data_IF_646267496895
#
_entry.id   IF_646267496895
#
_cell.length_a   1.000
_cell.length_b   1.000
_cell.length_c   1.000
_cell.angle_alpha   90.00
_cell.angle_beta   90.00
_cell.angle_gamma   90.00
#
_symmetry.space_group_name_H-M   'P 1'
#
loop_
_entity.id
_entity.type
_entity.pdbx_description
1 polymer ?
#
# COMPACT_ATOMS: atom_id res chain seq x y z
N UNK A 1 -9.28 -11.57 -4.48
CA UNK A 1 -8.32 -11.68 -3.27
C UNK A 1 -9.06 -10.91 -2.45
N UNK A 2 -8.52 -9.48 -3.10
CA UNK A 2 -9.16 -8.24 -2.25
C UNK A 2 -10.15 -7.91 -1.95
N UNK A 3 -10.86 -8.37 -2.42
CA UNK A 3 -12.56 -8.09 -2.14
C UNK A 3 -13.08 -9.37 -1.29
N UNK A 4 -12.73 -10.51 -1.40
CA UNK A 4 -13.13 -11.91 -0.16
C UNK A 4 -12.25 -11.23 1.23
N UNK A 5 -11.12 -10.52 1.21
CA UNK A 5 -10.53 -9.97 2.43
C UNK A 5 -11.33 -8.30 2.76
N UNK A 6 -11.40 -8.21 2.01
CA UNK A 6 -12.55 -6.71 2.39
C UNK A 6 -14.28 -7.18 2.72
N UNK A 7 -14.49 -8.34 2.51
CA UNK A 7 -15.48 -8.78 2.67
C UNK A 7 -15.89 -9.44 4.65
N UNK A 8 -14.93 -10.14 4.56
CA UNK A 8 -14.18 -10.64 5.71
C UNK A 8 -13.96 -9.68 6.99
N UNK A 9 -13.36 -8.58 6.52
CA UNK A 9 -12.82 -7.37 7.56
C UNK A 9 -14.01 -6.50 7.69
N UNK A 10 -14.79 -6.63 6.48
CA UNK A 10 -16.38 -5.97 7.16
C UNK A 10 -17.23 -6.59 7.83
N UNK A 11 -17.22 -8.26 7.61
CA UNK A 11 -17.76 -8.85 8.58
C UNK A 11 -17.83 -8.43 9.70
N UNK A 12 -16.47 -9.24 9.95
CA UNK A 12 -16.02 -8.81 11.43
C UNK A 12 -16.18 -7.62 12.32
N UNK A 13 -16.03 -6.31 11.49
CA UNK A 13 -15.77 -5.11 11.85
C UNK A 13 -17.47 -4.90 12.66
N UNK A 14 -18.36 -5.73 11.37
CA UNK A 14 -19.90 -5.35 11.79
C UNK A 14 -20.44 -6.45 13.02
N UNK A 15 -19.88 -7.40 13.00
CA UNK A 15 -19.87 -8.11 14.24
C UNK A 15 -19.73 -7.55 15.10
N UNK A 16 -18.76 -6.56 15.54
CA UNK A 16 -18.28 -6.31 16.85
C UNK A 16 -19.00 -5.03 16.93
N UNK A 17 -19.48 -4.41 15.90
CA UNK A 17 -20.10 -2.94 15.83
C UNK A 17 -19.77 -2.30 17.26
N UNK A 18 -20.67 -2.60 18.25
CA UNK A 18 -21.30 -2.34 19.47
C UNK A 18 -19.56 -1.96 20.18
N UNK A 19 -18.53 -2.34 19.90
CA UNK A 19 -17.14 -2.06 20.80
C UNK A 19 -16.43 -1.06 19.70
N UNK A 20 -16.89 -0.23 18.43
CA UNK A 20 -16.52 0.42 17.94
C UNK A 20 -15.72 1.94 18.11
N UNK A 21 -16.86 2.43 19.47
CA UNK A 21 -16.99 3.28 19.66
C UNK A 21 -15.41 3.68 20.75
N UNK A 22 -15.71 2.22 21.72
CA UNK A 22 -14.06 1.81 22.64
C UNK A 22 -13.21 1.61 22.14
N UNK A 23 -12.89 1.24 20.82
CA UNK A 23 -11.65 1.05 20.18
C UNK A 23 -11.44 2.38 19.60
N UNK A 24 -12.13 3.19 18.95
CA UNK A 24 -11.62 4.79 18.61
C UNK A 24 -10.98 5.48 19.76
N UNK A 25 -11.74 5.22 20.66
CA UNK A 25 -11.34 5.66 22.26
C UNK A 25 -10.30 5.31 22.63
N UNK A 26 -9.52 4.31 22.30
CA UNK A 26 -8.63 3.56 22.62
C UNK A 26 -7.38 4.24 21.84
N UNK A 27 -7.51 3.66 20.21
CA UNK A 27 -6.63 4.48 19.86
C UNK A 27 -6.13 5.79 19.67
N UNK A 28 -6.54 6.73 20.11
CA UNK A 28 -7.06 8.34 20.05
C UNK A 28 -6.59 8.66 21.15
N UNK A 29 -6.80 7.86 22.57
CA UNK A 29 -6.25 8.08 23.92
C UNK A 29 -4.94 7.40 23.91
N UNK A 30 -4.88 6.47 23.18
CA UNK A 30 -3.01 6.00 23.04
C UNK A 30 -2.00 6.62 22.25
N UNK A 31 -2.93 7.50 21.34
CA UNK A 31 -2.19 8.43 20.13
C UNK A 31 -1.43 9.86 21.60
N UNK A 32 -2.79 10.13 22.12
CA UNK A 32 -1.97 11.79 23.03
C UNK A 32 -1.83 11.28 24.22
N UNK A 33 -1.67 9.59 25.13
CA UNK A 33 -1.73 9.85 26.30
C UNK A 33 -0.34 8.08 25.95
N UNK A 34 0.22 8.16 25.43
CA UNK A 34 1.01 7.17 25.64
C UNK A 34 1.56 6.89 26.75
N UNK A 35 0.98 5.71 27.74
CA UNK A 35 1.62 5.36 28.86
C UNK A 35 3.18 4.82 28.86
N UNK A 36 4.08 5.64 29.63
CA UNK A 36 5.36 5.76 29.77
C UNK A 36 5.70 4.18 29.21
N UNK A 37 6.49 3.33 28.28
CA UNK A 37 7.25 2.48 28.18
C UNK A 37 8.88 3.55 27.71
N UNK A 38 9.54 3.29 28.46
CA UNK A 38 11.07 3.10 28.49
C UNK A 38 11.79 4.39 27.29
N UNK A 39 11.49 5.50 27.66
CA UNK A 39 12.36 6.84 26.98
C UNK A 39 11.57 8.24 27.28
N UNK A 40 10.07 7.95 28.34
CA UNK A 40 9.12 8.78 28.30
C UNK A 40 8.37 9.14 27.38
N UNK A 41 7.15 10.39 27.63
CA UNK A 41 5.68 9.91 26.36
C UNK A 41 6.21 11.00 25.48
N UNK A 42 7.33 11.47 24.95
CA UNK A 42 7.87 12.03 23.68
C UNK A 42 9.03 11.40 23.37
N UNK A 43 9.46 9.76 23.28
CA UNK A 43 10.13 8.87 23.05
C UNK A 43 9.39 8.26 22.39
N UNK A 44 8.32 7.59 23.02
CA UNK A 44 7.16 6.33 22.78
C UNK A 44 6.48 7.41 21.57
N UNK A 45 5.99 8.93 21.74
CA UNK A 45 5.15 9.27 20.31
C UNK A 45 6.12 8.88 19.15
N UNK A 46 7.50 9.25 18.93
CA UNK A 46 8.40 9.66 18.19
C UNK A 46 8.69 8.01 17.48
N UNK A 47 8.80 7.20 18.27
CA UNK A 47 8.80 5.79 17.58
C UNK A 47 7.89 5.19 17.11
N UNK A 48 6.40 5.73 17.83
CA UNK A 48 5.16 5.38 17.04
C UNK A 48 5.04 5.96 15.76
N UNK A 49 5.34 7.31 15.87
CA UNK A 49 5.04 8.01 14.50
C UNK A 49 6.49 7.09 13.54
N UNK A 50 7.62 7.33 13.89
CA UNK A 50 8.50 6.24 12.60
C UNK A 50 8.09 4.82 12.28
N UNK A 51 7.59 4.18 13.19
CA UNK A 51 7.22 2.91 12.65
C UNK A 51 5.95 3.12 12.08
N UNK A 52 4.95 3.66 12.34
CA UNK A 52 3.88 4.49 11.08
C UNK A 52 4.41 4.95 9.82
N UNK A 53 4.83 5.81 9.73
CA UNK A 53 5.10 6.24 8.74
C UNK A 53 5.78 5.32 7.75
N UNK A 54 6.79 4.69 8.30
CA UNK A 54 7.57 3.36 7.85
C UNK A 54 6.98 2.53 7.18
N UNK A 55 6.05 1.94 8.06
CA UNK A 55 5.16 1.33 7.55
C UNK A 55 3.61 1.66 6.42
N UNK A 56 3.48 2.90 6.81
CA UNK A 56 2.52 3.28 5.51
C UNK A 56 3.16 3.98 4.42
N UNK A 57 4.75 3.96 4.33
CA UNK A 57 5.52 4.13 3.11
C UNK A 57 5.48 2.74 2.61
N UNK A 58 5.87 1.79 3.04
CA UNK A 58 6.04 0.75 2.76
C UNK A 58 5.31 -0.34 1.77
N UNK A 59 3.72 -0.22 2.34
CA UNK A 59 2.60 -0.88 2.14
C UNK A 59 2.22 0.07 0.68
N UNK A 60 1.78 1.54 0.60
CA UNK A 60 1.55 2.39 -0.30
C UNK A 60 2.38 2.69 -1.49
N UNK A 61 3.76 2.36 -1.26
CA UNK A 61 5.60 3.12 -2.17
C UNK A 61 5.23 4.27 -2.39
N UNK A 62 4.32 5.12 -1.43
CA UNK A 62 4.86 6.42 -1.81
C UNK A 62 6.06 7.15 -1.56
N UNK A 63 6.46 7.97 -2.37
CA UNK A 63 7.62 8.32 -2.38
C UNK A 63 8.69 7.67 -2.48
N UNK A 64 8.94 6.20 -2.78
CA UNK A 64 9.53 5.23 -3.33
C UNK A 64 10.50 5.07 -4.63
N UNK A 65 9.14 5.55 -5.37
CA UNK A 65 9.68 5.21 -7.18
C UNK A 65 9.81 4.41 -8.01
N UNK A 66 9.22 2.99 -7.26
CA UNK A 66 8.65 1.84 -7.45
C UNK A 66 7.17 1.90 -8.29
N UNK A 67 6.19 2.50 -8.18
CA UNK A 67 5.18 2.50 -8.79
C UNK A 67 5.01 3.28 -9.91
N UNK A 68 6.03 4.11 -10.04
CA UNK A 68 5.83 4.82 -11.34
C UNK A 68 6.54 3.62 -12.46
N UNK A 69 7.23 2.84 -11.93
CA UNK A 69 7.54 1.43 -12.82
C UNK A 69 6.42 1.07 -13.72
N UNK A 70 5.65 0.49 -12.64
CA UNK A 70 4.14 -0.02 -13.61
C UNK A 70 3.24 1.13 -14.10
N UNK A 71 3.43 2.19 -13.86
CA UNK A 71 2.15 3.21 -14.24
C UNK A 71 3.33 3.65 -15.37
N UNK A 72 4.62 3.43 -16.42
CA UNK A 72 4.90 3.46 -17.13
C UNK A 72 4.46 2.71 -17.98
N UNK A 73 3.88 1.71 -17.63
CA UNK A 73 3.36 0.59 -18.78
C UNK A 73 1.82 0.90 -19.17
N UNK A 74 1.02 1.26 -18.32
CA UNK A 74 -0.04 2.49 -18.51
C UNK A 74 0.23 2.62 -20.18
N UNK A 75 -1.02 2.24 -21.04
CA UNK A 75 -1.53 2.96 -22.10
C UNK A 75 -2.19 3.93 -22.43
N UNK A 76 -1.79 5.00 -21.44
CA UNK A 76 -2.39 6.49 -21.47
C UNK A 76 -1.18 7.36 -22.10
N UNK A 77 -2.12 8.78 -22.86
CA UNK A 77 -1.31 9.64 -23.45
C UNK A 77 -0.64 11.18 -22.65
N UNK A 78 -1.88 10.72 -21.79
CA UNK A 78 -1.78 11.99 -20.24
C UNK A 78 -1.31 11.35 -18.71
N UNK A 79 0.15 11.87 -18.91
CA UNK A 79 0.45 11.77 -17.59
C UNK A 79 -0.43 11.66 -16.15
N UNK A 80 -0.74 13.26 -16.14
CA UNK A 80 -2.38 13.58 -15.26
C UNK A 80 -3.15 12.38 -14.97
N UNK A 81 -3.86 12.21 -15.93
CA UNK A 81 -4.82 10.85 -16.02
C UNK A 81 -4.43 9.49 -15.35
N UNK A 82 -3.00 8.90 -15.49
CA UNK A 82 -2.35 7.88 -14.87
C UNK A 82 -1.85 8.54 -13.55
N UNK A 83 -2.06 9.88 -13.29
CA UNK A 83 -1.65 9.98 -11.94
C UNK A 83 -3.16 9.81 -10.73
N UNK A 84 -4.06 10.49 -11.41
CA UNK A 84 -5.50 10.41 -10.62
C UNK A 84 -5.48 8.87 -10.45
N UNK A 85 -6.01 8.01 -11.64
CA UNK A 85 -5.77 6.01 -11.02
C UNK A 85 -4.73 6.06 -10.25
N UNK A 86 -3.60 6.21 -10.44
CA UNK A 86 -2.49 5.49 -9.31
C UNK A 86 -3.01 6.13 -8.00
N UNK A 87 -3.74 7.30 -7.97
CA UNK A 87 -3.75 7.78 -6.56
C UNK A 87 -5.01 7.12 -5.75
N UNK A 88 -5.82 6.66 -6.63
CA UNK A 88 -6.95 5.50 -6.38
C UNK A 88 -6.43 4.11 -5.59
N UNK A 89 -5.86 3.91 -6.33
CA UNK A 89 -4.91 2.50 -5.44
C UNK A 89 -4.17 2.41 -3.91
N UNK A 90 -3.02 4.15 -3.81
CA UNK A 90 -3.00 4.59 -2.55
C UNK A 90 -3.94 4.56 -1.49
N UNK A 91 -5.28 5.52 -2.18
CA UNK A 91 -6.36 5.44 -0.90
C UNK A 91 -6.63 4.54 -0.61
N UNK A 92 -7.06 3.61 -1.76
CA UNK A 92 -7.47 1.94 -1.21
C UNK A 92 -6.92 1.17 -0.37
N UNK A 93 -5.69 1.18 -0.68
CA UNK A 93 -4.49 0.49 0.59
C UNK A 93 -4.55 1.49 1.58
N UNK A 94 -4.04 1.95 1.98
CA UNK A 94 -4.14 3.31 3.05
C UNK A 94 -5.33 3.33 4.05
N UNK A 95 -6.77 3.87 3.26
CA UNK A 95 -7.33 4.30 3.95
C UNK A 95 -8.37 2.97 4.16
N UNK A 96 -8.84 2.48 3.39
CA UNK A 96 -9.87 1.07 3.49
C UNK A 96 -8.94 -0.08 4.22
N UNK A 97 -8.28 -0.37 3.26
CA UNK A 97 -7.58 -1.60 3.96
C UNK A 97 -6.77 -1.94 5.34
N UNK A 98 -5.97 -0.83 5.36
CA UNK A 98 -5.31 -0.47 6.41
C UNK A 98 -6.09 -0.30 7.72
N UNK A 99 -6.73 0.57 7.63
CA UNK A 99 -8.38 0.91 8.25
C UNK A 99 -8.78 -0.11 8.96
N UNK A 100 -9.16 -0.69 8.05
CA UNK A 100 -10.29 -2.34 8.18
C UNK A 100 -9.46 -3.13 9.30
N UNK A 101 -8.09 -3.62 8.71
CA UNK A 101 -7.12 -4.72 9.31
C UNK A 101 -6.85 -3.64 10.78
N UNK A 102 -6.75 -2.38 11.04
CA UNK A 102 -6.37 -2.02 12.27
C UNK A 102 -7.19 -1.94 13.36
N UNK A 103 -8.49 -1.61 12.85
CA UNK A 103 -9.51 -1.94 13.66
C UNK A 103 -10.12 -3.39 13.57
N UNK A 104 -9.77 -4.37 13.10
CA UNK A 104 -10.31 -5.66 13.08
C UNK A 104 -9.24 -6.12 14.60
N UNK A 105 -8.05 -5.73 14.55
CA UNK A 105 -6.67 -6.10 15.55
C UNK A 105 -7.22 -5.65 16.29
N UNK A 106 -7.83 -4.03 16.74
CA UNK A 106 -8.31 -3.19 18.15
C UNK A 106 -9.53 -3.93 18.78
N UNK A 107 -10.54 -3.84 17.61
CA UNK A 107 -11.31 -4.42 18.25
C UNK A 107 -11.50 -5.93 18.99
N UNK A 108 -10.51 -6.87 18.53
CA UNK A 108 -10.61 -8.37 18.70
C UNK A 108 -9.42 -8.41 20.11
N UNK A 109 -8.98 -6.98 20.81
CA UNK A 109 -7.91 -6.95 21.41
C UNK A 109 -6.71 -7.69 21.35
N UNK A 110 -6.17 -7.60 20.11
CA UNK A 110 -5.36 -9.26 19.36
C UNK A 110 -3.98 -8.36 19.63
N UNK A 111 -3.77 -7.20 19.36
CA UNK A 111 -2.73 -5.98 19.84
C UNK A 111 -2.37 -6.61 21.14
N UNK A 112 -2.62 -6.81 22.10
CA UNK A 112 -2.00 -6.89 24.08
C UNK A 112 -1.72 -8.28 24.05
N UNK A 113 -1.78 -9.53 23.13
CA UNK A 113 -1.45 -10.63 23.14
C UNK A 113 -0.14 -10.68 22.88
N UNK A 114 1.08 -11.07 24.10
CA UNK A 114 2.30 -11.26 24.42
C UNK A 114 2.54 -12.33 22.97
N UNK A 115 3.90 -11.96 22.66
CA UNK A 115 4.49 -13.33 21.60
C UNK A 115 3.95 -13.46 20.58
N UNK A 116 2.97 -12.15 19.89
CA UNK A 116 2.47 -12.47 18.53
C UNK A 116 2.80 -11.52 17.55
N UNK A 117 3.73 -11.86 16.21
CA UNK A 117 4.41 -11.02 15.74
C UNK A 117 3.63 -10.85 14.20
N UNK A 118 4.00 -9.88 13.33
CA UNK A 118 3.56 -9.95 11.93
C UNK A 118 1.94 -9.90 11.72
N UNK A 119 1.62 -11.07 10.97
CA UNK A 119 0.51 -12.05 10.44
C UNK A 119 0.23 -12.46 11.45
N UNK A 120 0.61 -12.90 12.36
CA UNK A 120 0.15 -13.83 13.51
C UNK A 120 -1.40 -13.01 14.44
N UNK A 121 -1.13 -11.26 14.46
CA UNK A 121 -1.66 -11.06 14.68
C UNK A 121 -3.02 -10.66 14.23
N UNK A 122 -3.11 -10.69 13.17
CA UNK A 122 -4.17 -10.54 12.18
C UNK A 122 -4.90 -11.89 12.21
N UNK A 123 -4.30 -13.04 12.14
CA UNK A 123 -4.26 -14.03 11.93
C UNK A 123 -5.45 -14.23 13.68
N UNK A 124 -4.85 -13.96 14.45
CA UNK A 124 -5.74 -13.74 16.01
C UNK A 124 -6.44 -13.03 15.46
N UNK A 125 -6.80 -11.96 15.60
CA UNK A 125 -8.24 -10.65 14.73
C UNK A 125 -8.92 -11.58 14.38
N UNK A 126 -9.32 -12.51 13.21
CA UNK A 126 -9.66 -12.89 12.36
C UNK A 126 -10.24 -14.17 13.01
N UNK A 127 -9.76 -15.06 13.99
CA UNK A 127 -9.82 -16.16 14.04
C UNK A 127 -11.04 -16.00 15.41
N UNK A 128 -11.14 -14.62 16.08
CA UNK A 128 -11.53 -14.64 17.71
C UNK A 128 -12.75 -13.50 17.33
N UNK A 129 -12.78 -12.77 16.36
CA UNK A 129 -13.72 -11.49 16.15
C UNK A 129 -14.68 -12.12 14.68
N UNK A 130 -14.22 -13.12 13.95
CA UNK A 130 -15.34 -14.21 13.17
C UNK A 130 -16.20 -14.97 13.85
N UNK A 131 -17.40 -15.12 13.47
CA UNK A 131 -19.04 -16.04 13.86
C UNK A 131 -18.74 -17.19 13.05
N UNK A 132 -17.23 -17.46 12.94
CA UNK A 132 -17.07 -18.82 11.96
C UNK A 132 -15.80 -20.35 12.91
N UNK A 133 -16.09 -20.91 12.71
CA UNK A 133 -14.56 -21.59 13.74
C UNK A 133 -13.30 -21.17 12.96
N UNK A 134 -12.79 -20.73 14.42
CA UNK A 134 -11.70 -19.95 14.41
C UNK A 134 -10.49 -21.12 12.99
N UNK A 135 -10.46 -22.16 12.73
CA UNK A 135 -9.83 -23.12 11.31
C UNK A 135 -10.29 -22.41 10.56
N UNK A 136 -11.91 -22.06 10.15
CA UNK A 136 -12.01 -21.57 8.94
C UNK A 136 -11.61 -20.21 8.36
N UNK A 137 -11.85 -19.61 9.47
CA UNK A 137 -11.03 -18.10 9.67
C UNK A 137 -9.79 -18.00 9.25
N UNK A 138 -9.18 -18.86 9.73
CA UNK A 138 -7.68 -19.04 9.56
C UNK A 138 -7.40 -19.50 7.87
N UNK A 139 -8.09 -20.20 7.57
CA UNK A 139 -7.76 -21.15 6.50
C UNK A 139 -7.99 -20.07 5.32
N UNK A 140 -9.07 -19.29 5.12
CA UNK A 140 -9.23 -18.29 4.52
C UNK A 140 -8.73 -16.71 4.30
N UNK A 141 -8.04 -16.73 5.53
CA UNK A 141 -6.98 -15.90 5.78
C UNK A 141 -6.08 -16.06 5.14
N UNK A 142 -5.47 -17.40 5.65
CA UNK A 142 -4.15 -17.79 5.00
C UNK A 142 -4.18 -17.99 3.32
N UNK A 143 -5.33 -17.83 2.90
CA UNK A 143 -5.24 -18.51 1.19
C UNK A 143 -5.16 -17.02 0.80
N UNK A 144 -5.78 -16.35 1.40
CA UNK A 144 -5.71 -14.49 0.74
C UNK A 144 -4.15 -13.78 1.18
N UNK A 145 -3.90 -14.34 2.09
CA UNK A 145 -2.20 -13.86 2.17
C UNK A 145 -1.39 -14.57 1.30
N UNK A 146 -1.38 -15.94 0.73
CA UNK A 146 -0.69 -16.49 -0.04
C UNK A 146 -0.99 -15.71 -1.11
N UNK A 147 -1.68 -15.68 -1.43
CA UNK A 147 -2.08 -14.99 -2.75
C UNK A 147 -1.30 -13.24 -3.10
N UNK A 148 -1.68 -12.55 -1.50
CA UNK A 148 -1.32 -11.16 -1.91
C UNK A 148 -0.03 -11.33 -1.56
N UNK A 149 1.13 -12.29 -1.33
CA UNK A 149 2.40 -12.79 -1.08
C UNK A 149 2.82 -12.90 -2.45
N UNK A 150 2.27 -14.07 -3.21
CA UNK A 150 2.47 -14.15 -4.79
C UNK A 150 2.41 -13.09 -5.78
N UNK A 151 1.15 -12.17 -5.43
CA UNK A 151 1.40 -10.69 -6.78
C UNK A 151 2.06 -10.05 -6.05
N UNK A 152 2.80 -9.74 -4.84
CA UNK A 152 3.65 -8.91 -4.66
C UNK A 152 5.23 -9.37 -4.60
N UNK A 153 5.54 -10.22 -4.71
CA UNK A 153 6.69 -11.14 -5.42
C UNK A 153 6.80 -10.99 -7.08
N UNK A 154 5.41 -11.25 -7.81
CA UNK A 154 5.45 -10.96 -8.89
C UNK A 154 5.30 -9.31 -9.46
N UNK A 155 5.18 -8.49 -8.41
CA UNK A 155 5.52 -7.21 -8.66
C UNK A 155 6.34 -6.57 -8.64
N UNK A 156 7.53 -7.03 -7.32
CA UNK A 156 8.41 -6.73 -7.40
C UNK A 156 9.79 -7.03 -8.33
N UNK A 157 8.97 -8.73 -8.45
CA UNK A 157 10.21 -8.96 -9.84
C UNK A 157 10.33 -7.85 -11.01
N UNK A 158 8.95 -7.72 -11.36
CA UNK A 158 8.95 -6.68 -12.54
C UNK A 158 9.42 -5.45 -12.80
N UNK A 159 9.37 -4.71 -11.39
CA UNK A 159 9.80 -3.55 -10.82
C UNK A 159 11.59 -3.64 -10.85
N UNK A 160 12.27 -4.89 -10.19
CA UNK A 160 13.69 -5.39 -10.43
C UNK A 160 14.02 -5.33 -11.89
N UNK A 161 13.44 -6.09 -12.58
CA UNK A 161 14.01 -6.40 -14.30
C UNK A 161 13.96 -4.96 -15.07
N UNK A 162 12.97 -4.48 -14.44
CA UNK A 162 12.78 -3.09 -15.25
C UNK A 162 14.00 -2.18 -15.20
N UNK A 163 14.48 -1.72 -13.61
CA UNK A 163 15.14 -1.35 -13.02
C UNK A 163 16.84 -1.96 -14.16
N UNK A 164 17.51 -3.01 -13.75
CA UNK A 164 18.32 -3.88 -14.27
C UNK A 164 18.27 -3.79 -15.52
N UNK A 165 17.52 -4.16 -16.88
CA UNK A 165 17.43 -3.91 -18.11
C UNK A 165 17.38 -2.37 -18.77
N UNK A 166 17.05 -1.00 -17.29
CA UNK A 166 17.49 -0.11 -17.86
C UNK A 166 19.36 0.36 -17.64
N UNK A 167 19.42 0.13 -16.41
CA UNK A 167 20.79 0.20 -16.13
C UNK A 167 22.21 -0.70 -16.66
N UNK A 168 21.53 -2.35 -17.38
CA UNK A 168 22.45 -2.82 -18.29
C UNK A 168 22.19 -2.57 -19.80
N UNK A 169 21.71 -1.49 -20.05
CA UNK A 169 21.07 -0.99 -21.73
C UNK A 169 20.71 -1.66 -22.71
N UNK A 170 19.91 -2.64 -21.88
CA UNK A 170 18.94 -3.44 -22.77
C UNK A 170 19.48 -5.08 -22.57
N UNK A 171 20.10 -5.27 -21.80
CA UNK A 171 21.44 -6.88 -22.04
C UNK A 171 20.24 -7.71 -21.21
N UNK A 172 19.55 -8.76 -21.89
CA UNK A 172 18.83 -9.53 -21.35
C UNK A 172 19.39 -10.90 -20.53
N UNK A 173 20.78 -10.65 -20.88
CA UNK A 173 21.55 -11.67 -19.67
C UNK A 173 21.76 -11.47 -18.48
N UNK A 174 21.77 -10.27 -18.02
CA UNK A 174 21.99 -9.83 -17.23
C UNK A 174 20.22 -9.90 -16.15
N UNK A 175 19.50 -9.22 -16.86
CA UNK A 175 18.31 -10.09 -16.50
C UNK A 175 17.77 -10.89 -16.02
N UNK A 176 18.21 -12.22 -16.86
CA UNK A 176 17.96 -13.57 -16.75
C UNK A 176 18.62 -14.18 -15.38
N UNK A 177 20.04 -13.70 -15.26
CA UNK A 177 20.51 -13.84 -13.63
C UNK A 177 20.27 -13.42 -12.83
N UNK A 178 19.90 -12.21 -12.94
CA UNK A 178 19.13 -11.35 -11.72
C UNK A 178 17.88 -12.55 -11.16
N UNK A 179 17.07 -12.46 -12.31
CA UNK A 179 15.73 -13.43 -11.83
C UNK A 179 16.14 -14.81 -11.06
N UNK A 180 17.11 -15.55 -11.64
CA UNK A 180 17.46 -16.63 -10.77
C UNK A 180 18.38 -16.37 -9.21
N UNK A 181 18.92 -15.19 -9.23
CA UNK A 181 18.96 -14.90 -7.73
C UNK A 181 17.75 -14.20 -7.22
N UNK A 182 17.00 -13.56 -7.76
CA UNK A 182 15.52 -12.86 -7.21
C UNK A 182 14.61 -14.56 -6.66
N UNK A 183 14.82 -15.17 -7.23
CA UNK A 183 14.04 -16.42 -6.89
C UNK A 183 14.50 -17.07 -5.87
N UNK A 184 15.88 -17.46 -5.63
CA UNK A 184 16.89 -17.89 -4.98
C UNK A 184 16.41 -17.23 -3.33
N UNK A 185 16.62 -15.44 -3.94
CA UNK A 185 16.06 -14.91 -2.27
C UNK A 185 14.49 -15.00 -1.99
N UNK A 186 13.68 -15.18 -2.58
CA UNK A 186 12.28 -15.52 -2.29
C UNK A 186 12.17 -16.98 -1.69
N UNK A 187 13.22 -18.04 -1.92
CA UNK A 187 12.99 -18.85 -1.50
C UNK A 187 14.16 -19.26 0.16
N UNK A 188 14.87 -18.43 0.59
CA UNK A 188 15.77 -17.89 1.29
C UNK A 188 15.21 -17.12 2.42
N UNK A 189 13.92 -16.27 1.82
CA UNK A 189 13.64 -15.06 2.76
C UNK A 189 12.37 -16.11 4.05
N UNK A 190 11.88 -16.93 3.61
CA UNK A 190 11.05 -17.70 5.13
C UNK A 190 11.78 -18.10 6.27
N UNK A 191 13.18 -18.39 5.60
CA UNK A 191 14.04 -18.43 6.72
C UNK A 191 14.52 -17.77 7.92
N UNK A 192 14.50 -16.08 7.34
CA UNK A 192 15.27 -15.53 8.19
C UNK A 192 14.06 -14.91 9.02
N UNK A 193 14.93 -14.41 10.35
CA UNK A 193 13.74 -13.66 11.34
C UNK A 193 13.01 -12.44 10.75
N UNK A 194 12.02 -12.03 11.08
CA UNK A 194 10.72 -11.24 11.16
C UNK A 194 11.79 -10.19 11.26
N UNK A 195 12.42 -9.75 12.00
CA UNK A 195 12.97 -8.57 12.56
C UNK A 195 14.10 -7.98 11.67
N UNK A 196 15.59 -9.34 10.87
CA UNK A 196 15.87 -9.17 10.11
C UNK A 196 15.40 -8.66 8.84
N UNK A 197 14.43 -9.36 8.21
CA UNK A 197 13.73 -8.84 6.82
C UNK A 197 13.62 -7.45 7.35
N UNK A 198 12.86 -6.94 7.93
CA UNK A 198 12.19 -5.64 8.31
C UNK A 198 13.39 -4.62 8.42
N UNK A 199 14.42 -5.15 9.31
CA UNK A 199 15.47 -4.52 9.03
C UNK A 199 15.98 -3.85 7.62
N UNK A 200 16.38 -4.83 6.73
CA UNK A 200 16.71 -4.83 5.70
C UNK A 200 15.82 -4.01 4.67
N UNK A 201 14.93 -4.08 4.65
CA UNK A 201 13.68 -3.15 3.35
C UNK A 201 13.61 -2.27 4.24
N UNK A 202 13.46 -1.19 5.48
CA UNK A 202 13.62 -0.49 5.62
C UNK A 202 14.77 0.40 5.19
N UNK A 203 16.28 -0.18 5.09
CA UNK A 203 17.16 0.13 4.77
C UNK A 203 17.07 0.28 3.46
N UNK A 204 16.83 -0.48 2.03
CA UNK A 204 16.62 -0.48 1.08
C UNK A 204 15.09 0.58 0.90
N UNK A 205 14.35 0.85 1.08
CA UNK A 205 13.35 1.79 1.37
C UNK A 205 13.96 3.42 1.18
N UNK A 206 14.37 3.47 2.53
CA UNK A 206 15.45 4.59 2.33
C UNK A 206 16.46 4.91 1.77
N UNK A 207 17.03 4.44 0.42
CA UNK A 207 17.77 4.28 -0.26
C UNK A 207 17.23 4.59 -1.61
N UNK A 208 15.80 3.70 -1.64
CA UNK A 208 15.23 4.45 -2.98
C UNK A 208 14.35 5.37 -2.69
N UNK A 209 13.96 6.26 -1.66
CA UNK A 209 13.50 7.27 -1.45
C UNK A 209 14.45 8.54 -1.34
N UNK A 210 15.47 8.22 -1.28
CA UNK A 210 16.40 9.61 -2.00
C UNK A 210 16.66 10.27 -3.31
N UNK A 211 17.24 9.27 -3.95
CA UNK A 211 16.72 9.59 -5.23
C UNK A 211 15.57 10.10 -5.87
N UNK A 212 14.22 9.36 -5.66
CA UNK A 212 13.07 9.68 -5.81
C UNK A 212 12.45 11.17 -4.94
N UNK A 213 12.83 11.53 -4.12
CA UNK A 213 12.73 12.78 -3.56
C UNK A 213 13.52 13.85 -4.23
N UNK A 214 14.85 13.24 -5.08
CA UNK A 214 15.28 14.43 -5.66
C UNK A 214 14.60 14.66 -6.97
N UNK A 215 14.03 13.92 -7.64
CA UNK A 215 13.63 13.72 -8.84
C UNK A 215 12.33 14.18 -9.30
N UNK A 216 11.19 13.92 -7.54
CA UNK A 216 10.11 14.85 -7.50
C UNK A 216 10.53 15.91 -7.69
N UNK A 217 11.04 16.58 -6.21
CA UNK A 217 11.50 18.56 -6.39
C UNK A 217 11.87 18.51 -7.57
N UNK A 218 12.87 17.93 -8.30
CA UNK A 218 13.62 18.70 -9.95
C UNK A 218 12.30 18.78 -10.47
N UNK A 219 11.21 17.83 -10.73
CA UNK A 219 10.14 17.94 -11.75
C UNK A 219 8.97 18.57 -11.19
N UNK A 220 8.81 19.27 -9.79
CA UNK A 220 7.71 19.35 -9.19
C UNK A 220 7.20 20.86 -10.05
N UNK A 221 7.91 21.26 -10.81
CA UNK A 221 7.07 22.18 -11.63
C UNK A 221 6.79 22.40 -13.27
N UNK A 222 7.22 20.87 -13.45
CA UNK A 222 6.42 19.96 -14.59
C UNK A 222 5.13 19.46 -13.99
N UNK A 223 5.18 18.88 -12.92
CA UNK A 223 3.98 18.79 -12.95
C UNK A 223 2.84 19.44 -12.22
N UNK A 224 3.29 20.48 -12.00
CA UNK A 224 2.12 21.57 -11.67
C UNK A 224 1.89 22.22 -13.23
N UNK A 225 2.97 22.35 -14.26
CA UNK A 225 2.35 22.62 -15.30
C UNK A 225 1.31 21.86 -16.34
N UNK A 226 1.89 20.48 -16.31
CA UNK A 226 0.85 19.37 -17.08
C UNK A 226 -0.68 19.64 -16.30
N UNK A 227 -0.35 19.30 -14.73
CA UNK A 227 -1.81 19.20 -14.18
C UNK A 227 -3.04 20.50 -14.37
N UNK A 228 -2.12 21.80 -14.57
CA UNK A 228 -3.21 22.43 -14.57
C UNK A 228 -3.65 22.74 -16.14
N UNK A 229 -2.79 22.57 -17.05
CA UNK A 229 -3.24 22.38 -18.91
C UNK A 229 -3.87 21.25 -18.87
N UNK A 230 -4.20 20.32 -18.08
CA UNK A 230 -5.35 19.55 -18.24
C UNK A 230 -6.80 19.72 -17.60
N UNK A 231 -6.52 20.39 -16.12
CA UNK A 231 -7.91 20.62 -16.17
C UNK A 231 -8.37 22.43 -16.39
N UNK A 232 -7.63 22.40 -17.54
CA UNK A 232 -8.31 24.00 -18.26
C UNK A 232 -8.54 23.19 -19.74
N UNK A 233 -7.63 22.43 -19.95
CA UNK A 233 -8.41 21.70 -21.32
C UNK A 233 -9.91 21.05 -20.80
N UNK A 234 -10.45 20.49 -19.60
CA UNK A 234 -11.25 19.80 -19.39
C UNK A 234 -12.27 20.91 -19.38
N UNK A 235 -12.02 22.03 -18.73
CA UNK A 235 -13.03 23.45 -18.90
C UNK A 235 -13.41 23.72 -19.41
N UNK A 236 -12.63 24.03 -20.55
CA UNK A 236 -12.80 24.70 -21.41
C UNK A 236 -13.52 23.65 -22.81
N UNK A 237 -13.45 22.70 -22.97
CA UNK A 237 -14.56 21.79 -23.14
C UNK A 237 -15.59 21.34 -22.83
N UNK A 238 -15.88 21.62 -21.39
CA UNK A 238 -17.19 21.69 -20.56
C UNK A 238 -17.89 22.82 -21.17
N UNK A 239 -17.42 23.98 -21.35
CA UNK A 239 -17.61 25.22 -21.74
C UNK A 239 -18.52 25.11 -22.82
N UNK A 240 -17.05 24.47 -23.65
CA UNK A 240 -17.79 24.21 -25.11
C UNK A 240 -19.19 23.86 -26.01
N UNK A 241 -19.05 22.65 -24.76
CA UNK A 241 -20.16 21.75 -24.93
C UNK A 241 -21.38 21.43 -23.96
N UNK A 242 -21.51 22.96 -23.58
CA UNK A 242 -22.73 23.34 -22.28
C UNK A 242 -23.06 21.91 -21.72
N UNK A 243 -21.90 21.32 -21.00
CA UNK A 243 -21.81 20.14 -19.68
C UNK A 243 -21.37 20.64 -18.47
N UNK A 244 -21.33 20.28 -17.48
CA UNK A 244 -20.81 20.24 -16.19
C UNK A 244 -19.08 19.90 -16.73
N UNK A 245 -18.05 20.35 -15.51
CA UNK A 245 -17.09 20.01 -15.90
C UNK A 245 -17.00 18.39 -15.24
N UNK A 246 -17.58 18.13 -14.34
CA UNK A 246 -17.72 16.78 -13.79
C UNK A 246 -17.81 15.48 -14.92
N UNK A 247 -18.89 16.03 -15.88
CA UNK A 247 -19.48 14.89 -16.89
C UNK A 247 -18.41 15.13 -18.04
N UNK A 248 -17.48 16.12 -18.08
CA UNK A 248 -16.88 16.31 -19.03
C UNK A 248 -15.31 15.64 -18.57
N UNK A 249 -14.95 15.27 -17.44
CA UNK A 249 -13.64 15.10 -16.44
C UNK A 249 -14.16 13.86 -16.34
N UNK A 250 -15.54 13.13 -16.09
CA UNK A 250 -15.53 11.52 -16.35
C UNK A 250 -15.29 11.11 -17.51
N UNK A 251 -15.98 11.50 -18.67
CA UNK A 251 -15.37 10.68 -19.83
C UNK A 251 -14.08 11.00 -20.41
N UNK A 252 -13.21 11.85 -19.73
CA UNK A 252 -12.11 11.94 -20.05
C UNK A 252 -11.13 10.89 -19.46
N UNK A 253 -11.87 10.75 -18.29
CA UNK A 253 -11.44 8.80 -17.81
C UNK A 253 -11.81 8.04 -18.07
N UNK A 254 -12.76 8.21 -18.51
CA UNK A 254 -13.45 6.85 -19.22
C UNK A 254 -13.14 6.29 -20.60
N UNK A 255 -12.80 7.53 -21.79
CA UNK A 255 -12.46 7.28 -23.26
C UNK A 255 -11.82 6.03 -23.81
N UNK A 256 -10.91 5.83 -22.74
CA UNK A 256 -10.02 4.74 -23.40
C UNK A 256 -10.28 3.27 -22.86
N UNK A 257 -11.60 2.84 -22.84
CA UNK A 257 -12.42 1.66 -22.24
C UNK A 257 -12.89 1.27 -23.81
N UNK A 258 -13.08 1.91 -24.93
CA UNK A 258 -13.65 1.60 -26.09
C UNK A 258 -11.98 0.42 -26.69
N UNK A 259 -12.79 -0.35 -27.05
CA UNK A 259 -11.75 -1.56 -27.86
C UNK A 259 -11.47 -0.82 -29.15
N UNK A 260 -10.16 -0.73 -29.70
CA UNK A 260 -9.46 -0.23 -30.95
C UNK A 260 -9.51 -1.87 -31.60
#
# INVERSE_FOLDING_TARGET
>A
MAVIYIVLSVTLIICNITEIPAAIVTVVKAAFNPSAVTGGVVGSMIVAMQKGVARGIFSNEAGLGSAPIAAAAAQTKEPVRQGLVSMTGTFIDTIIICTMTGLSIVLTGAWQVEGLEGVQVTTYAFQHGLPFPAQFSSFILMLCLVFFAFTTILGWDYYSERCLEYLSGGNMKHVKIFRWIYILAVFIGPYMTVSAVWTIADIFNGLMAIPNMIALFALSGVIVKETRAFFQHAKEEALAEHRSFEEVCEENLNEEEAPA
#
